data_IF_730812059127
#
_entry.id   IF_730812059127
#
_cell.length_a   1.000
_cell.length_b   1.000
_cell.length_c   1.000
_cell.angle_alpha   90.00
_cell.angle_beta   90.00
_cell.angle_gamma   90.00
#
_symmetry.space_group_name_H-M   'P 1'
#
loop_
_entity.id
_entity.type
_entity.pdbx_description
1 polymer ?
#
# COMPACT_ATOMS: atom_id res chain seq x y z
N UNK A 1 6.96 -51.95 -36.23
CA UNK A 1 6.24 -50.27 -35.86
C UNK A 1 7.44 -49.37 -35.68
N UNK A 2 7.70 -48.63 -36.12
CA UNK A 2 8.55 -47.43 -36.34
C UNK A 2 8.43 -46.50 -35.35
N UNK A 3 9.67 -46.44 -34.61
CA UNK A 3 9.85 -45.40 -33.42
C UNK A 3 10.35 -44.43 -33.42
N UNK A 4 9.33 -43.08 -34.22
CA UNK A 4 9.46 -42.05 -34.72
C UNK A 4 9.90 -41.05 -33.34
N UNK A 5 9.64 -41.63 -32.09
CA UNK A 5 10.61 -41.12 -31.15
C UNK A 5 11.93 -40.93 -30.64
N UNK A 6 12.86 -41.96 -31.37
CA UNK A 6 13.99 -42.02 -31.22
C UNK A 6 14.96 -40.86 -31.52
N UNK A 7 14.27 -40.09 -32.03
CA UNK A 7 15.17 -39.06 -32.36
C UNK A 7 14.94 -37.39 -32.32
N UNK A 8 13.62 -37.51 -31.28
CA UNK A 8 12.60 -36.27 -30.96
C UNK A 8 12.86 -36.08 -29.20
N UNK A 9 13.09 -35.19 -29.03
CA UNK A 9 13.24 -34.34 -27.94
C UNK A 9 12.08 -33.43 -27.72
N UNK A 10 11.02 -33.83 -26.38
CA UNK A 10 10.65 -33.34 -25.98
C UNK A 10 10.62 -32.50 -24.63
N UNK A 11 10.57 -30.69 -25.29
CA UNK A 11 10.78 -29.82 -24.33
C UNK A 11 10.04 -29.69 -22.97
N UNK A 12 10.17 -29.31 -21.82
CA UNK A 12 9.44 -28.56 -20.24
C UNK A 12 8.60 -30.08 -20.08
N UNK A 13 9.34 -31.37 -20.08
CA UNK A 13 8.91 -32.51 -19.50
C UNK A 13 7.83 -32.93 -20.56
N UNK A 14 7.63 -32.64 -21.60
CA UNK A 14 6.64 -33.14 -22.81
C UNK A 14 7.23 -34.64 -23.01
N UNK A 15 5.97 -35.57 -22.69
CA UNK A 15 6.10 -37.64 -23.11
C UNK A 15 5.89 -37.40 -24.78
N UNK A 16 7.35 -37.89 -25.12
CA UNK A 16 7.06 -38.26 -26.99
C UNK A 16 5.76 -39.93 -26.42
N UNK A 17 4.79 -39.56 -27.80
CA UNK A 17 3.88 -40.76 -27.94
C UNK A 17 4.26 -40.85 -29.48
N UNK A 18 4.96 -42.33 -29.97
CA UNK A 18 4.65 -42.92 -31.13
C UNK A 18 3.52 -43.13 -32.06
N UNK A 19 3.06 -42.44 -33.30
CA UNK A 19 2.13 -42.64 -33.81
C UNK A 19 2.60 -43.50 -34.98
N UNK A 20 1.16 -43.81 -35.72
CA UNK A 20 1.67 -44.42 -37.05
C UNK A 20 2.19 -43.49 -38.00
N UNK A 21 3.29 -43.58 -38.42
CA UNK A 21 4.15 -42.41 -39.44
C UNK A 21 4.59 -41.76 -38.84
N UNK A 22 4.38 -41.28 -37.49
CA UNK A 22 4.20 -39.90 -37.16
C UNK A 22 4.84 -40.03 -35.61
N UNK A 23 5.24 -38.69 -34.76
CA UNK A 23 4.87 -39.03 -33.48
C UNK A 23 4.26 -37.99 -32.91
N UNK A 24 3.43 -37.71 -31.77
CA UNK A 24 3.35 -36.55 -31.01
C UNK A 24 3.94 -35.95 -29.50
N UNK A 25 3.94 -34.88 -28.92
CA UNK A 25 4.99 -34.44 -27.73
C UNK A 25 3.17 -34.25 -26.92
N UNK A 26 3.40 -34.95 -26.06
CA UNK A 26 2.00 -34.54 -24.84
C UNK A 26 3.13 -33.33 -23.73
N UNK A 27 2.31 -32.78 -24.00
CA UNK A 27 2.83 -31.14 -23.02
C UNK A 27 1.94 -31.49 -21.67
N UNK A 28 3.15 -31.01 -20.94
CA UNK A 28 2.65 -31.38 -19.03
C UNK A 28 2.16 -29.95 -18.65
N UNK A 29 0.67 -29.88 -18.98
CA UNK A 29 0.08 -28.77 -18.50
C UNK A 29 -0.79 -27.89 -19.78
N UNK A 30 -1.64 -27.16 -19.89
CA UNK A 30 -1.84 -25.78 -20.95
C UNK A 30 -0.58 -24.20 -21.09
N UNK A 31 0.16 -24.82 -20.13
CA UNK A 31 1.35 -23.71 -19.86
C UNK A 31 2.23 -23.87 -20.83
N UNK A 32 2.25 -24.93 -21.24
CA UNK A 32 3.65 -25.49 -22.93
C UNK A 32 2.64 -25.76 -23.93
N UNK A 33 2.99 -25.17 -25.13
CA UNK A 33 2.69 -25.71 -26.07
C UNK A 33 3.86 -25.42 -27.70
N UNK A 34 3.45 -25.73 -28.83
CA UNK A 34 4.04 -25.85 -29.88
C UNK A 34 5.07 -27.46 -29.69
N UNK A 35 5.21 -27.97 -30.81
CA UNK A 35 5.01 -29.52 -31.62
C UNK A 35 6.10 -30.58 -31.02
N UNK A 36 7.35 -29.76 -29.94
CA UNK A 36 8.17 -30.19 -28.82
C UNK A 36 7.80 -29.54 -27.28
N UNK A 37 6.69 -28.85 -27.53
CA UNK A 37 6.52 -28.53 -25.77
C UNK A 37 7.56 -27.25 -25.73
N UNK A 38 8.08 -26.34 -26.78
CA UNK A 38 9.10 -25.23 -26.41
C UNK A 38 8.61 -24.03 -26.27
N UNK A 39 6.79 -23.76 -26.62
CA UNK A 39 6.47 -22.16 -26.31
C UNK A 39 5.99 -22.41 -25.18
N UNK A 40 6.14 -21.44 -24.38
CA UNK A 40 5.74 -21.41 -22.73
C UNK A 40 4.25 -20.37 -22.96
N UNK A 41 3.52 -20.26 -22.25
CA UNK A 41 2.27 -20.06 -22.58
C UNK A 41 2.21 -18.71 -21.66
N UNK A 42 1.45 -17.30 -22.49
CA UNK A 42 1.94 -16.11 -21.70
C UNK A 42 1.69 -16.19 -20.42
N UNK A 43 0.39 -17.14 -20.18
CA UNK A 43 -0.23 -16.65 -18.65
C UNK A 43 0.87 -16.76 -17.64
N UNK A 44 2.22 -17.66 -17.39
CA UNK A 44 2.61 -18.14 -16.65
C UNK A 44 3.88 -16.73 -16.62
N UNK A 45 4.24 -16.13 -17.66
CA UNK A 45 4.90 -14.90 -17.41
C UNK A 45 3.80 -13.45 -17.35
N UNK A 46 2.41 -13.37 -17.94
CA UNK A 46 1.33 -12.82 -17.05
C UNK A 46 1.40 -12.46 -15.33
N UNK A 47 1.22 -13.82 -14.75
CA UNK A 47 0.92 -14.16 -13.48
C UNK A 47 1.91 -13.60 -12.68
N UNK A 48 3.63 -13.49 -13.38
CA UNK A 48 4.31 -13.06 -12.67
C UNK A 48 4.94 -11.92 -12.55
N UNK A 49 4.63 -11.17 -13.91
CA UNK A 49 4.35 -9.83 -14.15
C UNK A 49 3.61 -9.39 -13.02
N UNK A 50 2.18 -9.41 -13.03
CA UNK A 50 1.22 -9.43 -12.25
C UNK A 50 1.52 -9.23 -10.58
N UNK A 51 2.20 -10.29 -10.07
CA UNK A 51 2.42 -10.39 -8.85
C UNK A 51 3.64 -9.50 -8.50
N UNK A 52 4.82 -8.92 -9.76
CA UNK A 52 5.40 -8.51 -9.03
C UNK A 52 5.09 -6.83 -9.38
N UNK A 53 4.48 -6.25 -10.08
CA UNK A 53 3.77 -5.27 -9.85
C UNK A 53 3.28 -4.78 -8.72
N UNK A 54 2.59 -5.44 -8.33
CA UNK A 54 1.53 -5.31 -7.14
C UNK A 54 2.56 -4.80 -5.83
N UNK A 55 4.18 -5.49 -5.80
CA UNK A 55 4.88 -5.56 -4.47
C UNK A 55 5.16 -3.87 -4.87
N UNK A 56 5.85 -3.59 -6.38
CA UNK A 56 6.04 -2.47 -6.87
C UNK A 56 5.17 -1.33 -6.32
N UNK A 57 4.17 -1.00 -6.70
CA UNK A 57 2.75 -0.32 -6.54
C UNK A 57 2.62 0.19 -4.87
N UNK A 58 2.73 -1.23 -3.90
CA UNK A 58 3.08 -0.99 -2.73
C UNK A 58 3.97 -0.40 -2.01
N UNK A 59 5.47 -0.47 -2.68
CA UNK A 59 6.51 -0.54 -1.99
C UNK A 59 6.58 1.59 -2.33
N UNK A 60 6.13 1.75 -3.34
CA UNK A 60 6.61 3.22 -3.75
C UNK A 60 5.08 4.03 -3.32
N UNK A 61 3.79 3.56 -2.88
CA UNK A 61 2.50 3.98 -1.96
C UNK A 61 3.15 4.34 -0.81
N UNK A 62 3.81 3.11 -0.20
CA UNK A 62 4.62 3.41 1.28
C UNK A 62 5.66 4.28 0.70
N UNK A 63 6.18 4.57 0.19
CA UNK A 63 7.64 5.45 0.09
C UNK A 63 7.42 7.06 -0.27
N UNK A 64 5.69 7.30 -0.69
CA UNK A 64 5.68 8.67 -1.13
C UNK A 64 4.90 8.98 0.06
N UNK A 65 3.80 8.28 0.82
CA UNK A 65 3.83 8.38 2.58
C UNK A 65 4.48 9.00 3.12
N UNK A 66 5.37 8.09 3.36
CA UNK A 66 6.80 8.06 4.30
C UNK A 66 7.59 9.55 3.95
N UNK A 67 7.82 9.99 2.76
CA UNK A 67 8.53 10.96 1.78
C UNK A 67 7.55 12.75 2.30
N UNK A 68 6.23 12.10 2.01
CA UNK A 68 5.16 13.50 2.42
C UNK A 68 4.97 13.75 4.15
N UNK A 69 5.84 13.01 4.55
CA UNK A 69 5.73 12.83 6.28
C UNK A 69 6.77 14.23 6.64
N UNK A 70 7.87 12.89 6.07
CA UNK A 70 9.11 13.58 6.37
C UNK A 70 9.48 15.07 5.69
N UNK A 71 8.47 15.18 4.38
CA UNK A 71 8.29 16.99 4.02
C UNK A 71 7.99 17.92 4.93
N UNK A 72 6.77 17.42 5.27
CA UNK A 72 5.92 18.04 6.48
C UNK A 72 6.47 18.48 7.63
N UNK A 73 7.72 17.46 8.42
CA UNK A 73 8.15 17.67 9.63
C UNK A 73 9.26 18.09 9.38
N UNK A 74 9.97 18.29 8.59
CA UNK A 74 10.95 19.25 7.46
C UNK A 74 11.22 20.64 7.44
N UNK A 75 9.89 21.13 6.56
CA UNK A 75 8.66 22.00 6.66
C UNK A 75 8.82 22.87 7.88
N UNK A 76 7.88 21.95 9.41
CA UNK A 76 7.86 22.19 10.46
C UNK A 76 8.89 22.92 11.24
N UNK A 77 10.09 21.87 11.20
CA UNK A 77 11.38 21.76 11.48
C UNK A 77 12.21 22.85 11.62
N UNK A 78 12.31 23.06 9.63
CA UNK A 78 13.09 24.20 9.20
C UNK A 78 12.74 25.75 8.89
N UNK A 79 11.53 25.75 9.07
CA UNK A 79 10.93 27.35 8.86
C UNK A 79 10.30 27.34 10.23
N UNK A 80 10.07 26.50 11.45
CA UNK A 80 9.28 27.13 12.79
C UNK A 80 8.05 27.58 12.32
N UNK A 81 7.35 27.71 11.74
CA UNK A 81 5.49 27.80 11.00
C UNK A 81 4.88 26.76 11.40
N UNK A 82 4.44 26.71 12.75
CA UNK A 82 3.21 26.68 13.47
C UNK A 82 1.98 27.02 13.07
N UNK A 83 1.26 26.58 11.82
CA UNK A 83 -0.05 27.65 11.37
C UNK A 83 -1.19 27.41 12.55
N UNK A 84 -0.96 26.34 13.35
CA UNK A 84 -2.02 25.93 13.95
C UNK A 84 -1.80 26.76 15.78
N UNK A 85 -0.70 27.64 15.70
CA UNK A 85 -0.47 28.01 16.85
C UNK A 85 -1.21 28.91 17.41
N UNK A 86 -1.50 30.31 16.68
CA UNK A 86 -2.21 31.39 16.37
C UNK A 86 -3.63 30.48 16.60
N UNK A 87 -4.20 30.08 16.35
CA UNK A 87 -5.56 29.64 16.43
C UNK A 87 -5.94 28.49 17.79
N UNK A 88 -4.81 27.97 18.29
CA UNK A 88 -4.95 27.35 19.85
C UNK A 88 -4.80 28.47 20.69
N UNK A 89 -4.03 29.67 20.73
CA UNK A 89 -4.19 30.72 21.09
C UNK A 89 -5.63 31.49 21.44
N UNK A 90 -6.11 31.39 20.22
CA UNK A 90 -7.43 32.16 20.07
C UNK A 90 -8.68 31.30 21.37
N UNK A 91 -8.31 29.64 20.82
CA UNK A 91 -9.08 28.86 22.12
C UNK A 91 -9.08 29.30 23.08
N UNK A 92 -7.64 29.00 23.44
CA UNK A 92 -7.30 29.39 24.82
C UNK A 92 -7.66 30.60 25.79
N UNK A 93 -7.43 31.72 24.70
CA UNK A 93 -8.14 33.00 25.61
C UNK A 93 -9.82 32.72 26.00
N UNK A 94 -10.39 32.27 24.62
CA UNK A 94 -11.91 32.13 24.86
C UNK A 94 -12.41 31.37 25.97
N UNK A 95 -11.33 30.13 26.00
CA UNK A 95 -11.65 29.39 27.62
C UNK A 95 -11.32 29.98 28.67
N UNK A 96 -10.07 30.88 28.96
CA UNK A 96 -9.77 31.82 30.35
C UNK A 96 -11.14 32.90 30.06
N UNK A 97 -11.58 33.48 28.68
CA UNK A 97 -12.70 34.24 29.48
C UNK A 97 -13.99 33.77 29.88
N UNK A 98 -14.44 32.91 29.31
CA UNK A 98 -15.62 31.94 29.59
C UNK A 98 -15.15 31.30 31.17
N UNK A 99 -14.23 30.93 31.77
CA UNK A 99 -13.76 30.44 32.96
C UNK A 99 -13.69 32.08 34.13
N UNK A 100 -14.07 32.93 33.74
CA UNK A 100 -13.57 33.84 34.49
C UNK A 100 -14.83 34.77 34.23
N UNK A 101 -15.64 33.81 35.15
CA UNK A 101 -17.14 34.29 35.93
C UNK A 101 -16.58 35.23 36.53
N UNK A 102 -17.52 37.07 36.58
CA UNK A 102 -17.25 37.46 37.61
C UNK A 102 -17.57 37.66 39.04
N UNK A 103 -16.43 37.20 39.74
CA UNK A 103 -16.59 37.14 41.11
C UNK A 103 -17.41 38.25 41.69
N UNK A 104 -18.79 38.49 42.07
CA UNK A 104 -19.78 39.50 42.55
C UNK A 104 -19.30 39.36 43.99
N UNK A 105 -18.61 40.94 44.21
CA UNK A 105 -18.02 41.09 45.45
C UNK A 105 -19.60 41.57 46.08
N UNK A 106 -20.02 40.78 46.99
CA UNK A 106 -21.08 41.34 48.38
C UNK A 106 -20.47 41.89 49.43
N UNK A 107 -20.91 43.27 49.39
CA UNK A 107 -20.81 43.92 50.13
C UNK A 107 -21.60 44.14 51.30
N UNK A 108 -21.33 43.46 52.65
CA UNK A 108 -22.24 43.11 53.60
C UNK A 108 -22.15 44.85 54.27
N UNK A 109 -23.28 45.50 54.29
CA UNK A 109 -23.64 46.60 55.03
C UNK A 109 -24.23 46.24 56.49
N UNK A 110 -23.59 46.68 57.26
CA UNK A 110 -23.69 46.15 58.71
C UNK A 110 -24.74 47.37 59.51
N UNK A 111 -25.75 46.93 59.68
CA UNK A 111 -26.61 48.12 60.28
C UNK A 111 -26.61 47.91 61.75
N UNK A 112 -25.76 48.61 62.66
CA UNK A 112 -26.24 48.54 63.79
C UNK A 112 -27.20 48.48 64.77
N UNK A 113 -28.94 48.00 65.14
CA UNK A 113 -29.68 48.15 65.94
C UNK A 113 -29.29 48.92 67.41
N UNK A 114 -29.76 49.95 67.52
CA UNK A 114 -29.76 50.75 68.66
C UNK A 114 -30.32 49.83 69.88
N UNK A 115 -30.50 49.48 70.86
CA UNK A 115 -31.02 49.66 72.34
C UNK A 115 -32.57 49.18 72.18
#
# INVERSE_FOLDING_TARGET
MINCCYNVTCWNYGVCRPLLLNYICECLRDSYSGRHCEITSTKIFIYKIVSKAFAYIAIIAVSSVAMFIVTMDILKYYFGIDPIREELERIRREKRAKNKKPQVMQLLVYIDAPR
#
